data_IF_045468257842
#
_entry.id   IF_045468257842
#
_cell.length_a   1.000
_cell.length_b   1.000
_cell.length_c   1.000
_cell.angle_alpha   90.00
_cell.angle_beta   90.00
_cell.angle_gamma   90.00
#
_symmetry.space_group_name_H-M   'P 1'
#
loop_
_entity.id
_entity.type
_entity.pdbx_description
1 polymer ?
#
# COMPACT_ATOMS: atom_id res chain seq x y z
N UNK A 1 -12.33 -3.24 -4.75
CA UNK A 1 -11.93 -1.79 -4.78
C UNK A 1 -10.12 -1.51 -4.15
N UNK A 2 -8.93 -2.91 -4.16
CA UNK A 2 -8.14 -3.10 -3.82
C UNK A 2 -7.17 -2.63 -4.28
N UNK A 3 -7.04 -2.36 -5.45
CA UNK A 3 -6.25 -1.71 -6.10
C UNK A 3 -6.07 -0.37 -6.30
N UNK A 4 -7.39 0.53 -5.96
CA UNK A 4 -6.99 2.19 -5.40
C UNK A 4 -7.06 2.28 -4.63
N UNK A 5 -7.19 0.87 -3.31
CA UNK A 5 -6.94 1.21 -2.11
C UNK A 5 -5.15 0.99 -1.65
N UNK A 6 -5.00 -0.06 -2.23
CA UNK A 6 -3.21 0.04 -2.54
C UNK A 6 -2.26 1.47 -3.21
N UNK A 7 -3.11 1.70 -4.22
CA UNK A 7 -2.85 2.84 -4.78
C UNK A 7 -2.82 4.14 -3.60
N UNK A 8 -4.00 4.10 -3.44
CA UNK A 8 -4.22 5.52 -2.17
C UNK A 8 -3.11 5.22 -1.07
N UNK A 9 -3.01 4.29 -0.12
CA UNK A 9 -2.48 4.03 0.73
C UNK A 9 -0.75 3.91 0.23
N UNK A 10 -0.32 3.61 -0.86
CA UNK A 10 1.14 4.21 -1.61
C UNK A 10 1.37 5.64 -1.55
N UNK A 11 0.00 6.14 -2.01
CA UNK A 11 0.62 7.59 -2.27
C UNK A 11 0.46 8.77 -0.72
N UNK A 12 -0.26 8.08 0.20
CA UNK A 12 -0.54 8.74 1.72
C UNK A 12 1.31 8.04 2.72
N UNK A 13 1.36 6.94 2.33
CA UNK A 13 3.04 6.44 3.08
C UNK A 13 4.17 7.60 1.54
N UNK A 14 4.36 7.83 0.81
CA UNK A 14 5.25 8.59 -0.01
C UNK A 14 4.76 10.05 0.38
N UNK A 15 3.66 10.53 0.65
CA UNK A 15 3.24 12.07 1.10
C UNK A 15 4.06 12.14 2.41
N UNK A 16 3.96 10.98 3.07
CA UNK A 16 4.75 10.82 4.93
C UNK A 16 5.92 11.08 4.75
N UNK A 17 6.66 10.10 3.61
CA UNK A 17 8.50 10.35 3.43
C UNK A 17 9.12 11.41 3.02
N UNK A 18 8.46 12.01 1.95
CA UNK A 18 8.35 13.47 1.11
C UNK A 18 8.78 14.49 2.37
N UNK A 19 7.55 14.27 3.48
CA UNK A 19 7.51 15.42 4.72
C UNK A 19 9.07 14.94 5.60
N UNK A 20 9.01 13.86 5.53
CA UNK A 20 9.98 13.51 6.59
C UNK A 20 11.60 13.64 6.02
N UNK A 21 11.55 13.49 4.69
CA UNK A 21 12.93 13.65 4.26
C UNK A 21 13.13 15.13 4.15
N UNK A 22 12.34 16.05 3.63
CA UNK A 22 11.79 17.64 3.66
C UNK A 22 12.55 17.98 5.08
N UNK A 23 12.01 17.14 6.15
CA UNK A 23 12.46 17.78 7.61
C UNK A 23 14.35 17.29 7.84
N UNK A 24 14.88 16.39 7.03
CA UNK A 24 16.16 15.56 6.73
C UNK A 24 16.19 14.78 8.12
N UNK A 25 14.49 13.89 8.71
CA UNK A 25 14.96 12.68 9.12
C UNK A 25 14.91 11.58 8.74
N UNK A 26 15.04 11.10 7.46
CA UNK A 26 14.30 10.07 6.90
C UNK A 26 15.36 10.50 5.41
N UNK A 27 16.27 9.70 5.10
CA UNK A 27 16.25 9.67 3.80
C UNK A 27 16.55 8.41 3.08
N UNK A 28 16.26 7.99 1.77
CA UNK A 28 15.99 6.88 1.31
C UNK A 28 17.01 7.12 -0.10
N UNK A 29 17.90 6.49 -0.53
CA UNK A 29 18.71 7.09 -1.82
C UNK A 29 18.91 6.16 -2.61
N UNK A 30 18.35 5.27 -2.33
CA UNK A 30 18.14 3.74 -3.31
C UNK A 30 16.63 3.71 -3.48
N UNK A 31 16.11 3.56 -5.13
CA UNK A 31 15.31 3.33 -5.61
C UNK A 31 14.35 1.82 -5.19
N UNK A 32 15.32 1.16 -5.01
CA UNK A 32 14.97 -0.17 -5.04
C UNK A 32 14.32 -0.29 -3.47
N UNK A 33 15.25 -0.01 -2.62
CA UNK A 33 14.69 0.31 -1.36
C UNK A 33 13.48 0.74 -0.94
N UNK A 34 13.24 2.25 -1.74
CA UNK A 34 12.13 2.74 -1.78
C UNK A 34 10.82 2.00 -2.07
N UNK A 35 11.16 1.47 -3.63
CA UNK A 35 10.00 0.37 -4.30
C UNK A 35 9.69 -0.68 -3.32
N UNK A 36 10.74 -0.95 -2.15
CA UNK A 36 10.72 -2.37 -1.72
C UNK A 36 9.39 -1.93 -0.28
N UNK A 37 9.91 -0.60 -0.19
CA UNK A 37 9.17 -0.30 1.62
C UNK A 37 8.01 0.18 0.98
N UNK A 38 7.49 0.64 0.25
CA UNK A 38 6.18 1.57 -0.04
C UNK A 38 5.28 -0.32 0.00
N UNK A 39 5.78 -0.51 -1.35
CA UNK A 39 5.02 -2.20 -1.55
C UNK A 39 4.81 -2.99 -0.13
N UNK A 40 5.72 -3.65 0.35
CA UNK A 40 6.24 -3.68 1.86
C UNK A 40 4.12 -3.23 2.91
N UNK A 41 4.63 -1.69 3.00
CA UNK A 41 3.54 -1.44 3.59
C UNK A 41 2.40 -1.53 3.14
N UNK A 42 2.31 -1.57 2.13
CA UNK A 42 0.70 -2.00 1.78
C UNK A 42 0.69 -3.30 1.51
N UNK A 43 1.32 -4.31 1.10
CA UNK A 43 1.18 -5.58 1.73
C UNK A 43 0.78 -5.62 3.24
N UNK A 44 1.40 -5.15 3.90
CA UNK A 44 0.94 -5.01 5.47
C UNK A 44 -0.42 -4.32 5.68
N UNK A 45 -0.64 -3.78 5.45
CA UNK A 45 -2.27 -2.92 5.42
C UNK A 45 -3.18 -4.05 4.78
N UNK A 46 -3.09 -4.31 3.83
CA UNK A 46 -3.86 -5.86 3.24
C UNK A 46 -3.68 -7.04 3.80
N UNK A 47 -2.68 -7.29 4.75
CA UNK A 47 -2.79 -8.11 5.89
C UNK A 47 -3.68 -7.42 6.67
N UNK A 48 -3.33 -6.54 6.86
CA UNK A 48 -4.14 -6.51 8.41
C UNK A 48 -6.08 -5.99 8.07
N UNK A 49 -6.26 -5.44 6.53
CA UNK A 49 -7.55 -5.89 6.21
C UNK A 49 -8.38 -7.39 5.92
N UNK A 50 -8.10 -8.24 5.47
CA UNK A 50 -7.73 -9.24 5.84
C UNK A 50 -8.08 -10.34 7.16
N UNK A 51 -7.01 -9.66 7.76
CA UNK A 51 -7.50 -10.21 9.41
C UNK A 51 -8.39 -9.69 9.97
N UNK A 52 -8.69 -8.43 9.82
CA UNK A 52 -9.79 -7.21 10.19
C UNK A 52 -11.63 -8.00 9.53
N UNK A 53 -11.56 -8.43 8.14
CA UNK A 53 -12.84 -8.98 7.82
C UNK A 53 -13.17 -10.73 8.31
N UNK A 54 -11.87 -11.45 8.27
CA UNK A 54 -12.38 -12.45 9.22
C UNK A 54 -12.69 -12.38 10.30
N UNK A 55 -11.79 -11.38 11.45
CA UNK A 55 -12.33 -11.37 12.55
C UNK A 55 -14.16 -10.53 12.98
N UNK A 56 -14.55 -9.59 11.66
CA UNK A 56 -15.93 -9.22 11.53
C UNK A 56 -16.79 -10.63 11.49
N UNK A 57 -16.00 -11.50 10.67
CA UNK A 57 -17.11 -12.78 10.56
C UNK A 57 -17.08 -13.67 12.08
N UNK A 58 -16.04 -14.03 12.47
CA UNK A 58 -15.94 -14.68 13.87
C UNK A 58 -16.68 -14.01 14.81
N UNK A 59 -16.46 -12.72 15.22
CA UNK A 59 -17.30 -12.38 16.06
C UNK A 59 -18.89 -11.50 16.21
N UNK A 60 -19.07 -11.58 14.82
CA UNK A 60 -20.36 -10.34 14.64
C UNK A 60 -21.31 -11.24 13.47
N UNK A 61 -20.55 -12.27 12.96
CA UNK A 61 -21.38 -13.41 11.81
C UNK A 61 -21.71 -12.80 10.75
N UNK A 62 -20.89 -11.43 10.42
CA UNK A 62 -21.39 -10.47 9.00
C UNK A 62 -20.79 -11.54 7.80
N UNK A 63 -21.39 -11.81 6.54
CA UNK A 63 -20.84 -11.95 5.30
C UNK A 63 -20.03 -11.22 4.79
N UNK A 64 -18.88 -10.98 5.23
CA UNK A 64 -17.24 -10.15 4.87
C UNK A 64 -16.33 -10.92 4.27
N UNK A 65 -16.05 -12.06 4.93
CA UNK A 65 -14.71 -13.20 4.47
C UNK A 65 -14.97 -13.41 3.06
N UNK A 66 -14.63 -12.84 1.91
CA UNK A 66 -14.36 -14.09 0.75
C UNK A 66 -13.59 -15.28 1.22
N UNK A 67 -13.54 -16.02 -0.51
CA UNK A 67 -12.83 -16.97 -0.62
C UNK A 67 -11.44 -17.13 -0.44
N UNK A 68 -10.29 -18.03 -0.79
CA UNK A 68 -9.58 -18.00 -0.66
C UNK A 68 -8.68 -17.06 -1.99
N UNK A 69 -9.63 -17.00 -2.99
CA UNK A 69 -8.86 -16.70 -4.22
C UNK A 69 -9.52 -15.34 -4.17
N UNK A 70 -10.30 -14.62 -3.02
CA UNK A 70 -10.74 -13.27 -2.86
C UNK A 70 -9.40 -12.85 -2.60
N UNK A 71 -9.13 -13.26 -0.93
CA UNK A 71 -7.92 -12.95 -0.51
C UNK A 71 -6.66 -12.74 -0.82
N UNK A 72 -6.10 -13.61 -2.10
CA UNK A 72 -5.04 -13.72 -2.82
C UNK A 72 -5.40 -12.37 -4.19
N UNK A 73 -6.33 -12.45 -4.22
CA UNK A 73 -6.73 -11.36 -5.38
C UNK A 73 -6.36 -9.77 -4.76
N UNK A 74 -6.89 -9.63 -3.67
CA UNK A 74 -6.83 -8.91 -2.95
C UNK A 74 -5.24 -8.00 -2.24
N UNK A 75 -4.60 -8.88 -1.89
CA UNK A 75 -3.46 -8.59 -1.78
C UNK A 75 -2.42 -8.54 -3.31
N UNK A 76 -3.07 -9.21 -4.46
CA UNK A 76 -2.24 -9.16 -5.81
C UNK A 76 -2.41 -7.37 -6.31
N UNK A 77 -3.95 -7.32 -6.03
CA UNK A 77 -4.23 -5.67 -6.48
C UNK A 77 -3.91 -4.79 -5.76
N UNK A 78 -4.10 -4.93 -4.31
CA UNK A 78 -3.12 -3.74 -3.86
C UNK A 78 -1.62 -3.85 -3.80
N UNK A 79 -0.80 -4.83 -3.87
CA UNK A 79 0.82 -4.75 -4.26
C UNK A 79 0.61 -4.06 -5.87
N UNK A 80 -0.09 -4.14 -6.87
CA UNK A 80 -0.21 -3.80 -8.17
C UNK A 80 -0.35 -2.37 -8.08
N UNK A 81 -1.39 -1.87 -7.47
CA UNK A 81 -1.77 -0.57 -6.91
C UNK A 81 -0.84 0.32 -6.67
N UNK A 82 -0.16 -0.03 -5.47
CA UNK A 82 1.30 0.16 -4.88
C UNK A 82 2.55 0.48 -5.77
N UNK A 83 2.81 -0.20 -6.69
CA UNK A 83 3.61 -0.69 -7.65
C UNK A 83 3.74 1.06 -8.68
N UNK A 84 2.16 0.74 -8.82
CA UNK A 84 1.94 1.97 -10.19
C UNK A 84 2.17 3.22 -9.03
N UNK A 85 1.62 3.37 -8.33
CA UNK A 85 1.79 4.84 -7.35
C UNK A 85 3.42 4.98 -7.58
N UNK A 86 3.92 4.30 -7.12
CA UNK A 86 5.50 4.71 -7.24
C UNK A 86 5.91 4.82 -8.14
N UNK A 87 6.02 4.25 -9.44
CA UNK A 87 6.10 4.68 -11.01
C UNK A 87 5.79 5.55 -11.32
N UNK A 88 4.01 5.93 -10.86
CA UNK A 88 3.90 7.61 -10.99
C UNK A 88 4.42 8.16 -10.08
N UNK A 89 5.08 8.72 -8.94
CA UNK A 89 5.35 9.07 -8.09
C UNK A 89 6.90 9.58 -8.71
N UNK A 90 7.77 8.68 -9.16
CA UNK A 90 9.08 8.78 -10.25
C UNK A 90 8.59 9.74 -11.45
N UNK A 91 7.65 9.72 -12.65
CA UNK A 91 7.71 9.91 -13.83
C UNK A 91 7.26 11.25 -13.41
N UNK A 92 6.35 11.84 -12.78
CA UNK A 92 5.73 13.01 -12.14
C UNK A 92 6.18 14.39 -11.39
N UNK A 93 6.42 13.90 -10.01
CA UNK A 93 6.86 14.30 -9.27
C UNK A 93 8.43 14.59 -9.27
N UNK A 94 9.68 13.81 -9.72
CA UNK A 94 11.09 14.44 -9.67
C UNK A 94 11.15 14.90 -10.96
N UNK A 95 10.37 15.27 -12.21
CA UNK A 95 10.47 16.55 -13.20
C UNK A 95 10.22 17.59 -12.92
N UNK A 96 9.57 17.38 -11.77
CA UNK A 96 9.06 19.23 -11.19
C UNK A 96 10.04 20.05 -10.15
N UNK A 97 11.05 19.54 -10.02
CA UNK A 97 12.12 19.70 -8.32
C UNK A 97 13.29 19.79 -9.09
#
# INVERSE_FOLDING_TARGET
MHFLGGFLVAHSFILIYDFLNNKKMIKINNKFIFVFLIVSIVGFIAILWECWEFLMVYLFNLPWQGNLADTMGDFVLGLIGAFFMVVFHFDFFKKSI
#
